data_IF_904840064073
#
_entry.id   IF_904840064073
#
_cell.length_a   1.000
_cell.length_b   1.000
_cell.length_c   1.000
_cell.angle_alpha   90.00
_cell.angle_beta   90.00
_cell.angle_gamma   90.00
#
_symmetry.space_group_name_H-M   'P 1'
#
loop_
_entity.id
_entity.type
_entity.pdbx_description
1 polymer ?
#
# COMPACT_ATOMS: atom_id res chain seq x y z
N UNK A 1 -2.13 11.42 0.61
CA UNK A 1 -3.28 10.69 0.57
C UNK A 1 -3.91 9.92 -0.33
N UNK A 2 -3.73 10.63 -1.86
CA UNK A 2 -4.09 9.72 -2.86
C UNK A 2 -3.30 8.59 -2.90
N UNK A 3 -2.14 7.92 -2.14
CA UNK A 3 -1.58 6.52 -2.38
C UNK A 3 -2.57 6.01 -1.75
N UNK A 4 -3.20 6.50 -0.10
CA UNK A 4 -3.70 5.31 0.93
C UNK A 4 -4.73 5.08 -0.20
N UNK A 5 -5.83 5.60 -0.77
CA UNK A 5 -7.17 5.03 -1.48
C UNK A 5 -6.50 4.19 -2.55
N UNK A 6 -5.60 4.33 -3.39
CA UNK A 6 -4.81 3.84 -4.63
C UNK A 6 -4.34 2.18 -3.98
N UNK A 7 -3.97 2.37 -2.33
CA UNK A 7 -3.01 0.85 -1.98
C UNK A 7 -4.28 -0.16 -1.26
N UNK A 8 -4.94 0.68 -0.48
CA UNK A 8 -6.46 0.32 0.25
C UNK A 8 -7.69 0.22 -0.54
N UNK A 9 -7.53 0.63 -1.73
CA UNK A 9 -8.92 0.68 -2.24
C UNK A 9 -10.10 1.20 -1.65
N UNK A 10 -9.36 2.21 -0.77
CA UNK A 10 -10.50 2.79 -0.15
C UNK A 10 -11.33 4.42 -0.74
N UNK A 11 -12.32 4.35 -0.60
CA UNK A 11 -13.05 5.58 -1.46
C UNK A 11 -12.79 6.63 -0.80
N UNK A 12 -12.50 7.63 -1.77
CA UNK A 12 -12.02 9.04 -1.48
C UNK A 12 -12.32 9.77 -0.53
N UNK A 13 -14.07 10.04 -0.17
CA UNK A 13 -14.80 10.94 0.46
C UNK A 13 -14.70 9.67 2.06
N UNK A 14 -14.29 8.40 2.09
CA UNK A 14 -14.19 8.29 3.51
C UNK A 14 -12.58 8.56 3.83
N UNK A 15 -11.74 8.61 3.14
CA UNK A 15 -10.99 9.01 3.70
C UNK A 15 -10.60 10.89 3.67
N UNK A 16 -11.31 11.75 3.27
CA UNK A 16 -11.76 12.93 3.61
C UNK A 16 -12.18 13.12 4.74
N UNK A 17 -13.10 12.49 5.52
CA UNK A 17 -13.71 12.57 6.60
C UNK A 17 -13.41 11.87 8.00
N UNK A 18 -11.94 11.08 7.47
CA UNK A 18 -11.17 10.55 8.86
C UNK A 18 -9.72 11.55 9.35
N UNK A 19 -10.25 11.60 10.75
CA UNK A 19 -9.05 12.30 11.48
C UNK A 19 -7.31 12.06 10.95
N UNK A 20 -6.92 13.09 11.28
CA UNK A 20 -5.05 13.39 10.48
C UNK A 20 -4.68 11.57 11.11
N UNK A 21 -4.64 11.81 12.11
CA UNK A 21 -3.96 11.18 13.31
C UNK A 21 -4.39 9.52 12.60
N UNK A 22 -5.46 9.42 12.16
CA UNK A 22 -5.91 8.16 11.83
C UNK A 22 -5.25 7.80 10.46
N UNK A 23 -5.83 8.67 9.67
CA UNK A 23 -5.38 9.04 8.19
C UNK A 23 -3.62 8.57 8.10
N UNK A 24 -2.67 8.98 9.46
CA UNK A 24 -1.19 9.10 9.32
C UNK A 24 -0.87 7.70 9.81
N UNK A 25 -1.85 6.62 10.31
CA UNK A 25 -1.67 5.56 10.46
C UNK A 25 -1.70 4.49 9.77
N UNK A 26 -3.01 4.38 8.69
CA UNK A 26 -2.92 4.23 7.27
C UNK A 26 -2.14 4.09 6.49
N UNK A 27 -1.37 5.68 6.18
CA UNK A 27 -0.57 5.84 5.30
C UNK A 27 0.60 4.56 6.02
N UNK A 28 0.73 4.82 7.22
CA UNK A 28 1.91 3.45 7.44
C UNK A 28 1.79 2.30 6.95
N UNK A 29 0.53 1.62 7.31
CA UNK A 29 0.23 0.48 6.98
C UNK A 29 0.15 0.26 5.07
N UNK A 30 -0.41 1.26 4.79
CA UNK A 30 -0.14 1.67 3.16
C UNK A 30 1.23 1.19 2.46
N UNK A 31 2.53 2.06 3.17
CA UNK A 31 3.42 1.75 2.68
C UNK A 31 4.20 0.73 3.00
N UNK A 32 3.82 -0.29 4.28
CA UNK A 32 4.42 -1.24 5.26
C UNK A 32 3.84 -2.73 3.40
N UNK A 33 2.63 -2.39 2.97
CA UNK A 33 1.87 -3.34 2.45
C UNK A 33 2.79 -3.56 1.10
N UNK A 34 2.65 -2.03 0.61
CA UNK A 34 3.63 -2.21 -0.62
C UNK A 34 4.98 -2.51 -0.66
N UNK A 35 5.39 -2.52 0.26
CA UNK A 35 6.85 -2.92 0.11
C UNK A 35 6.86 -4.28 0.36
N UNK A 36 5.87 -4.68 0.77
CA UNK A 36 5.78 -6.11 0.84
C UNK A 36 5.48 -7.27 -0.24
N UNK A 37 4.60 -6.29 -1.05
CA UNK A 37 4.27 -6.64 -2.06
C UNK A 37 5.35 -6.57 -3.23
N UNK A 38 5.59 -5.67 -3.44
CA UNK A 38 6.97 -5.54 -4.09
C UNK A 38 8.04 -6.26 -3.93
N UNK A 39 8.85 -6.61 -2.86
CA UNK A 39 9.39 -8.00 -2.29
C UNK A 39 9.13 -9.27 -2.83
N UNK A 40 7.85 -9.73 -2.65
CA UNK A 40 7.00 -10.61 -3.47
C UNK A 40 7.52 -10.96 -5.01
N UNK A 41 6.86 -9.83 -5.58
CA UNK A 41 7.39 -9.64 -6.81
C UNK A 41 8.49 -9.89 -7.54
N UNK A 42 9.69 -8.84 -7.01
CA UNK A 42 10.98 -9.27 -6.96
C UNK A 42 11.52 -10.88 -6.71
N UNK A 43 11.27 -11.28 -5.44
CA UNK A 43 11.52 -12.67 -5.78
C UNK A 43 10.90 -13.57 -6.49
N UNK A 44 9.55 -13.30 -7.19
CA UNK A 44 9.08 -14.41 -8.69
C UNK A 44 9.52 -14.05 -9.32
N UNK A 45 10.27 -12.47 -10.02
CA UNK A 45 10.80 -12.50 -11.17
C UNK A 45 12.39 -13.02 -11.35
N UNK A 46 12.85 -12.91 -9.70
CA UNK A 46 14.32 -13.74 -9.83
C UNK A 46 14.06 -14.94 -10.07
N UNK A 47 12.91 -15.81 -9.59
CA UNK A 47 12.78 -17.17 -9.79
C UNK A 47 12.53 -17.25 -11.17
N UNK A 48 11.77 -16.24 -12.22
CA UNK A 48 11.17 -16.84 -13.41
C UNK A 48 12.30 -16.44 -14.40
N UNK A 49 13.20 -15.81 -13.98
CA UNK A 49 14.76 -15.66 -14.91
C UNK A 49 15.87 -16.19 -14.81
N UNK A 50 15.76 -17.08 -13.67
CA UNK A 50 16.80 -18.44 -12.84
C UNK A 50 16.35 -19.68 -13.15
N UNK A 51 15.17 -20.07 -13.70
CA UNK A 51 15.02 -21.23 -13.95
C UNK A 51 15.51 -21.98 -15.37
#
# INVERSE_FOLDING_TARGET
>A
MAEVAAILHWPLPALQAMPLDELLDWHGRAIAFWKADTRVRAVELAKALGG
#
